data_IF_362892565307
#
_entry.id   IF_362892565307
#
_cell.length_a   1.000
_cell.length_b   1.000
_cell.length_c   1.000
_cell.angle_alpha   90.00
_cell.angle_beta   90.00
_cell.angle_gamma   90.00
#
_symmetry.space_group_name_H-M   'P 1'
#
loop_
_entity.id
_entity.type
_entity.pdbx_description
1 polymer ?
#
# COMPACT_ATOMS: atom_id res chain seq x y z
N UNK A 1 21.57 18.62 -1.48
CA UNK A 1 21.57 17.75 -2.67
C UNK A 1 19.95 17.63 -3.22
N UNK A 2 19.76 16.76 -4.58
CA UNK A 2 18.47 16.41 -4.73
C UNK A 2 17.70 15.60 -3.74
N UNK A 3 17.00 16.16 -3.06
CA UNK A 3 15.58 15.24 -2.61
C UNK A 3 15.78 13.76 -3.41
N UNK A 4 16.17 12.81 -2.43
CA UNK A 4 16.03 11.36 -3.04
C UNK A 4 14.59 10.97 -3.01
N UNK A 5 14.22 10.03 -4.08
CA UNK A 5 12.80 9.72 -4.26
C UNK A 5 12.61 8.58 -3.21
N UNK A 6 11.48 8.11 -2.95
CA UNK A 6 11.20 7.49 -1.82
C UNK A 6 11.96 6.39 -2.53
N UNK A 7 12.19 5.30 -1.60
CA UNK A 7 12.81 4.23 -2.49
C UNK A 7 12.47 2.82 -2.44
N UNK A 8 10.99 3.26 -2.01
CA UNK A 8 9.88 2.00 -1.96
C UNK A 8 9.03 1.35 -1.24
N UNK A 9 8.50 0.51 -0.97
CA UNK A 9 6.97 1.12 0.69
C UNK A 9 7.79 0.44 1.76
N UNK A 10 7.43 1.42 2.49
CA UNK A 10 8.11 0.94 3.69
C UNK A 10 7.07 0.03 4.51
N UNK A 11 5.86 0.01 4.19
CA UNK A 11 4.82 -0.65 4.45
C UNK A 11 3.44 0.30 3.92
N UNK A 12 2.61 -1.43 3.69
CA UNK A 12 1.06 -1.22 3.49
C UNK A 12 0.57 -1.23 4.66
N UNK A 13 -0.75 -0.68 4.83
CA UNK A 13 -1.87 -1.15 5.93
C UNK A 13 -3.29 -1.41 5.47
N UNK A 14 -3.75 -2.09 5.86
CA UNK A 14 -4.66 -3.04 5.41
C UNK A 14 -5.84 -2.94 6.46
N UNK A 15 -7.27 -2.34 6.79
CA UNK A 15 -8.42 -2.42 7.93
C UNK A 15 -8.49 -3.73 7.52
N UNK A 16 -8.83 -4.49 8.75
CA UNK A 16 -9.92 -5.79 9.09
C UNK A 16 -10.71 -5.73 10.18
N UNK A 17 -11.40 -6.74 10.14
CA UNK A 17 -12.83 -6.41 11.11
C UNK A 17 -12.08 -8.05 12.03
N UNK A 18 -11.34 -8.50 11.59
CA UNK A 18 -10.86 -9.72 12.38
C UNK A 18 -9.32 -9.76 12.28
N UNK A 19 -7.97 -9.29 12.83
CA UNK A 19 -6.90 -9.03 12.80
C UNK A 19 -6.16 -10.55 12.83
N UNK A 20 -6.90 -11.56 13.83
CA UNK A 20 -6.23 -12.76 13.87
C UNK A 20 -6.75 -13.73 11.95
N UNK A 21 -7.74 -13.78 11.97
CA UNK A 21 -7.99 -14.46 10.62
C UNK A 21 -6.71 -13.68 9.35
N UNK A 22 -6.16 -12.30 9.56
CA UNK A 22 -5.32 -11.68 8.93
C UNK A 22 -3.76 -12.21 9.20
N UNK A 23 -3.73 -12.06 9.94
CA UNK A 23 -2.19 -13.31 10.99
C UNK A 23 -2.20 -14.11 10.95
N UNK A 24 -3.20 -14.85 10.88
CA UNK A 24 -3.21 -16.29 10.62
C UNK A 24 -3.15 -16.58 8.72
N UNK A 25 -3.69 -15.91 7.96
CA UNK A 25 -3.47 -15.84 6.58
C UNK A 25 -1.99 -15.37 5.95
N UNK A 26 -2.03 -14.61 6.09
CA UNK A 26 -0.52 -13.90 5.92
C UNK A 26 0.94 -14.34 6.89
N UNK A 27 0.82 -15.20 8.05
CA UNK A 27 1.89 -16.12 8.26
C UNK A 27 2.18 -17.37 7.83
N UNK A 28 0.92 -18.12 7.64
CA UNK A 28 0.66 -19.07 7.52
C UNK A 28 0.73 -19.44 5.87
N UNK A 29 0.33 -19.01 5.34
CA UNK A 29 -0.27 -19.18 3.58
C UNK A 29 1.08 -18.33 2.99
N UNK A 30 1.13 -17.02 3.49
CA UNK A 30 2.18 -15.65 3.03
C UNK A 30 3.49 -16.45 3.57
N UNK A 31 3.79 -17.03 4.27
CA UNK A 31 4.56 -17.08 5.33
C UNK A 31 5.81 -15.45 5.90
N UNK A 32 4.75 -14.72 5.60
CA UNK A 32 5.11 -13.60 6.42
C UNK A 32 5.61 -13.58 7.94
N UNK A 33 7.05 -13.73 8.54
CA UNK A 33 6.66 -13.36 9.99
C UNK A 33 6.39 -12.43 10.09
N UNK A 34 5.54 -12.07 11.74
CA UNK A 34 4.43 -11.47 12.66
C UNK A 34 5.87 -10.98 13.79
N UNK A 35 5.99 -9.78 13.59
CA UNK A 35 7.20 -9.08 14.00
C UNK A 35 6.89 -7.27 15.21
N UNK A 36 5.39 -7.02 14.85
CA UNK A 36 4.80 -6.47 15.55
C UNK A 36 3.29 -6.62 15.69
N UNK A 37 2.70 -6.13 17.24
CA UNK A 37 1.30 -6.55 17.53
C UNK A 37 1.14 -6.12 18.91
N UNK A 38 0.43 -4.24 18.42
CA UNK A 38 -0.01 -3.96 19.77
C UNK A 38 -0.95 -2.86 19.55
N UNK A 39 -1.57 -2.49 20.42
CA UNK A 39 -1.87 -1.27 20.53
C UNK A 39 -1.90 0.03 20.22
N UNK A 40 -2.84 0.35 19.02
CA UNK A 40 -2.56 1.34 18.23
C UNK A 40 -2.26 2.50 18.78
N UNK A 41 -1.04 3.63 18.93
CA UNK A 41 -0.81 4.69 18.81
C UNK A 41 -1.68 5.93 19.13
N UNK A 42 -2.39 6.64 19.59
CA UNK A 42 -3.51 7.74 20.33
C UNK A 42 -4.58 6.99 19.70
N UNK A 43 -4.86 5.32 19.25
CA UNK A 43 -6.35 5.04 19.01
C UNK A 43 -6.85 3.65 20.08
N UNK A 44 -7.24 4.65 21.28
CA UNK A 44 -7.63 2.89 22.21
C UNK A 44 -8.92 2.33 22.02
N UNK A 45 -8.14 1.02 22.15
CA UNK A 45 -8.38 0.07 21.86
C UNK A 45 -8.53 -0.65 20.36
N UNK A 46 -7.28 0.12 19.74
CA UNK A 46 -6.94 -0.07 18.00
C UNK A 46 -5.82 -0.93 18.28
N UNK A 47 -5.89 -2.06 17.43
CA UNK A 47 -4.83 -2.88 16.99
C UNK A 47 -4.48 -2.68 15.78
N UNK A 48 -2.54 -2.87 16.12
CA UNK A 48 -1.68 -2.55 14.84
C UNK A 48 -0.97 -3.56 15.15
N UNK A 49 -0.89 -4.14 13.72
CA UNK A 49 -0.16 -5.41 13.32
C UNK A 49 0.93 -5.46 12.01
N UNK A 50 2.29 -5.85 12.55
CA UNK A 50 3.27 -5.86 11.79
C UNK A 50 3.99 -7.18 11.08
N UNK A 51 3.77 -7.46 9.54
CA UNK A 51 4.47 -9.22 9.29
C UNK A 51 5.55 -8.68 8.52
N UNK A 52 6.62 -8.85 8.58
CA UNK A 52 7.87 -8.67 7.84
C UNK A 52 8.02 -9.51 6.10
N UNK A 53 8.19 -8.68 4.96
CA UNK A 53 7.55 -8.74 4.06
C UNK A 53 9.23 -9.30 3.62
N UNK A 54 10.49 -8.08 3.80
CA UNK A 54 11.68 -8.31 3.48
C UNK A 54 12.33 -7.19 4.25
N UNK A 55 14.13 -7.03 3.96
CA UNK A 55 14.62 -6.61 4.77
C UNK A 55 13.84 -5.21 5.01
N UNK A 56 13.29 -4.69 4.71
CA UNK A 56 12.94 -2.86 4.52
C UNK A 56 11.17 -2.98 4.53
N UNK A 57 10.47 -3.53 4.32
CA UNK A 57 9.11 -3.33 3.81
C UNK A 57 8.48 -4.41 4.56
N UNK A 58 6.82 -4.14 5.44
CA UNK A 58 6.24 -4.79 5.98
C UNK A 58 4.99 -4.65 5.69
N UNK A 59 4.19 -5.76 5.52
CA UNK A 59 2.34 -5.77 5.44
C UNK A 59 2.00 -5.70 7.12
N UNK A 60 1.02 -4.58 6.98
CA UNK A 60 0.61 -3.93 8.35
C UNK A 60 -1.23 -4.21 8.33
N UNK A 61 -1.61 -4.41 9.64
CA UNK A 61 -2.99 -4.97 9.73
C UNK A 61 -3.41 -3.83 10.98
N UNK A 62 -4.63 -3.18 10.98
CA UNK A 62 -4.96 -2.37 11.60
C UNK A 62 -6.48 -2.93 12.08
N UNK A 63 -6.92 -2.85 12.80
CA UNK A 63 -8.19 -3.20 13.39
C UNK A 63 -8.75 -2.29 14.81
N UNK A 64 -10.05 -1.79 14.25
CA UNK A 64 -10.42 -0.34 15.21
C UNK A 64 -11.70 -0.80 15.67
N UNK A 65 -11.88 -0.50 16.85
CA UNK A 65 -13.38 -0.30 17.22
C UNK A 65 -14.37 0.07 16.17
N UNK A 66 -15.71 -0.83 16.07
CA UNK A 66 -16.78 -0.93 15.21
C UNK A 66 -16.35 -0.93 13.45
N UNK A 67 -15.37 -1.51 13.38
CA UNK A 67 -14.82 -1.50 11.80
C UNK A 67 -15.80 -2.68 11.41
N UNK A 68 -16.11 -4.00 11.95
CA UNK A 68 -16.93 -5.01 11.89
C UNK A 68 -18.20 -4.52 11.28
N UNK A 69 -18.86 -3.35 11.89
CA UNK A 69 -20.05 -2.27 11.30
C UNK A 69 -19.84 -2.00 9.90
N UNK A 70 -18.38 -1.46 9.48
CA UNK A 70 -18.69 -1.03 7.95
C UNK A 70 -18.50 -1.86 6.99
N UNK A 71 -19.71 -1.48 6.16
CA UNK A 71 -19.78 -2.66 5.25
C UNK A 71 -18.96 -2.38 4.41
N UNK A 72 -18.61 -3.87 3.53
CA UNK A 72 -18.11 -4.24 3.00
C UNK A 72 -18.23 -5.19 1.80
N UNK A 73 -18.14 -4.52 0.22
CA UNK A 73 -18.79 -4.93 -0.89
C UNK A 73 -18.23 -5.24 -1.83
N UNK A 74 -17.82 -6.10 -2.37
CA UNK A 74 -16.78 -6.54 -4.23
C UNK A 74 -18.08 -5.85 -4.94
N UNK A 75 -17.35 -4.77 -5.81
CA UNK A 75 -17.31 -3.67 -7.00
C UNK A 75 -17.45 -2.71 -6.52
N UNK A 76 -17.45 -2.70 -4.81
CA UNK A 76 -17.78 -1.50 -4.50
C UNK A 76 -16.39 -0.92 -3.68
N UNK A 77 -15.95 -1.36 -2.81
CA UNK A 77 -14.76 -1.61 -2.04
C UNK A 77 -13.58 -1.86 -1.93
N UNK A 78 -14.02 -3.26 -2.74
CA UNK A 78 -12.85 -3.93 -3.20
C UNK A 78 -13.22 -4.68 -4.39
N UNK A 79 -12.49 -4.91 -5.61
CA UNK A 79 -12.15 -4.93 -6.81
C UNK A 79 -12.96 -6.86 -7.56
N UNK A 80 -12.29 -7.43 -6.20
CA UNK A 80 -12.54 -9.11 -6.21
C UNK A 80 -12.32 -10.23 -7.40
N UNK A 81 -11.37 -9.05 -8.01
CA UNK A 81 -10.24 -10.01 -9.27
C UNK A 81 -9.58 -9.28 -9.90
N UNK A 82 -8.41 -9.25 -10.59
CA UNK A 82 -7.90 -7.88 -11.57
C UNK A 82 -8.04 -6.91 -12.18
N UNK A 83 -9.23 -7.32 -12.57
CA UNK A 83 -10.16 -6.74 -14.07
C UNK A 83 -11.43 -6.15 -12.98
N UNK A 84 -11.57 -6.52 -11.75
CA UNK A 84 -12.62 -5.91 -11.00
C UNK A 84 -12.70 -4.31 -10.78
N UNK A 85 -13.79 -3.65 -10.44
CA UNK A 85 -13.86 -2.16 -10.30
C UNK A 85 -13.92 -2.17 -8.67
N UNK A 86 -13.58 -0.91 -8.40
CA UNK A 86 -13.89 -0.55 -7.07
C UNK A 86 -13.72 1.03 -7.09
N UNK A 87 -13.94 1.32 -5.81
CA UNK A 87 -14.22 3.08 -5.93
C UNK A 87 -13.30 3.62 -5.71
N UNK A 88 -13.15 4.66 -6.64
CA UNK A 88 -11.97 5.47 -6.83
C UNK A 88 -11.08 6.04 -5.61
N UNK A 89 -9.75 5.85 -5.77
CA UNK A 89 -8.77 6.02 -4.57
C UNK A 89 -9.01 4.92 -3.57
N UNK A 90 -9.68 3.37 -3.99
CA UNK A 90 -9.39 2.47 -3.06
C UNK A 90 -8.42 1.45 -3.54
N UNK A 91 -7.96 0.43 -2.99
CA UNK A 91 -6.92 -0.15 -3.80
C UNK A 91 -7.55 -1.40 -3.96
N UNK A 92 -6.87 -1.76 -5.56
CA UNK A 92 -7.46 -2.06 -6.52
C UNK A 92 -7.41 -3.98 -6.41
N UNK A 93 -5.71 -4.07 -6.20
CA UNK A 93 -5.23 -5.33 -5.47
C UNK A 93 -4.01 -4.68 -4.98
N UNK A 94 -3.06 -5.78 -4.49
CA UNK A 94 -2.26 -5.78 -3.90
C UNK A 94 -1.20 -7.28 -4.60
N UNK A 95 0.30 -6.36 -5.09
CA UNK A 95 1.27 -7.64 -5.52
C UNK A 95 2.38 -7.45 -5.10
N UNK A 96 2.60 -8.96 -4.19
CA UNK A 96 3.78 -9.17 -3.33
C UNK A 96 4.98 -9.29 -5.16
N UNK A 97 6.32 -9.32 -4.96
CA UNK A 97 7.74 -9.18 -5.32
C UNK A 97 7.96 -10.78 -4.99
N UNK A 98 7.87 -11.50 -6.03
CA UNK A 98 9.09 -13.12 -6.24
C UNK A 98 10.20 -12.30 -6.62
N UNK A 99 11.06 -13.43 -6.54
CA UNK A 99 12.61 -13.17 -7.16
C UNK A 99 12.81 -13.40 -8.49
N UNK A 100 12.26 -14.69 -8.65
CA UNK A 100 12.09 -14.80 -9.86
C UNK A 100 10.90 -16.14 -9.89
N UNK A 101 11.22 -16.13 -11.20
CA UNK A 101 9.88 -17.42 -12.01
C UNK A 101 9.79 -18.69 -11.16
N UNK A 102 11.04 -19.32 -10.41
CA UNK A 102 11.23 -20.27 -9.87
C UNK A 102 10.63 -19.69 -8.01
N UNK A 103 10.70 -18.77 -7.91
CA UNK A 103 9.70 -18.29 -6.57
C UNK A 103 8.40 -18.05 -6.96
N UNK A 104 8.01 -17.55 -8.17
CA UNK A 104 6.23 -17.12 -8.20
C UNK A 104 5.99 -18.26 -8.45
N UNK A 105 6.28 -19.83 -9.12
CA UNK A 105 5.83 -20.93 -9.06
C UNK A 105 5.71 -21.63 -7.61
N UNK A 106 6.70 -21.30 -6.78
CA UNK A 106 7.20 -21.64 -5.21
C UNK A 106 6.08 -21.16 -4.39
N UNK A 107 5.60 -20.02 -4.43
CA UNK A 107 4.84 -19.30 -3.86
C UNK A 107 3.43 -19.74 -4.50
N UNK A 108 3.19 -20.30 -5.70
CA UNK A 108 1.84 -20.49 -6.09
C UNK A 108 1.48 -21.97 -5.60
N UNK A 109 2.56 -22.84 -5.41
CA UNK A 109 2.32 -24.35 -5.01
C UNK A 109 1.97 -23.85 -3.66
N UNK A 110 2.66 -23.19 -2.89
CA UNK A 110 2.47 -23.15 -1.14
C UNK A 110 1.12 -22.68 -0.95
N UNK A 111 0.78 -21.38 -1.84
CA UNK A 111 -0.83 -20.77 -1.70
C UNK A 111 -1.32 -22.10 -1.72
N UNK A 112 -1.40 -22.98 -2.82
CA UNK A 112 -2.18 -24.16 -3.54
C UNK A 112 -2.61 -25.17 -2.14
N UNK A 113 -1.14 -25.55 -1.62
CA UNK A 113 -0.71 -26.41 -0.43
C UNK A 113 -1.61 -25.79 1.13
N UNK A 114 -2.12 -24.74 0.82
CA UNK A 114 -3.27 -24.26 2.22
C UNK A 114 -4.56 -24.50 1.67
N UNK A 115 -5.18 -24.73 0.41
CA UNK A 115 -6.41 -25.21 0.17
C UNK A 115 -6.40 -23.33 -0.80
N UNK A 116 -5.84 -22.65 -1.20
CA UNK A 116 -6.14 -21.56 -1.56
C UNK A 116 -6.06 -21.25 -3.36
N UNK A 117 -7.01 -21.22 -4.10
CA UNK A 117 -7.18 -21.27 -4.99
C UNK A 117 -6.37 -20.17 -5.72
N UNK A 118 -5.04 -20.44 -6.82
CA UNK A 118 -3.89 -19.57 -7.19
C UNK A 118 -4.32 -19.81 -8.67
N UNK A 119 -4.14 -18.62 -9.58
CA UNK A 119 -4.56 -18.89 -11.27
C UNK A 119 -2.92 -18.24 -11.55
N UNK A 120 -2.29 -18.68 -12.89
CA UNK A 120 -1.38 -18.40 -13.00
C UNK A 120 -0.47 -19.46 -13.30
N UNK A 121 1.09 -19.08 -13.61
CA UNK A 121 1.64 -17.66 -14.21
C UNK A 121 0.56 -17.08 -15.47
N UNK A 122 0.42 -15.85 -15.25
CA UNK A 122 -0.27 -14.87 -16.22
C UNK A 122 0.65 -14.24 -16.57
N UNK A 123 0.94 -13.98 -18.12
CA UNK A 123 2.46 -13.07 -18.41
C UNK A 123 1.79 -11.42 -18.92
N UNK A 124 2.37 -10.99 -18.46
CA UNK A 124 1.93 -9.50 -18.43
C UNK A 124 3.12 -8.40 -19.72
N UNK A 125 4.24 -9.36 -20.59
CA UNK A 125 5.17 -8.85 -20.86
C UNK A 125 6.38 -8.68 -20.20
N UNK A 126 6.00 -7.30 -19.16
CA UNK A 126 7.49 -7.24 -18.29
C UNK A 126 7.27 -7.85 -17.19
N UNK A 127 6.63 -8.73 -16.48
CA UNK A 127 5.59 -9.69 -15.33
C UNK A 127 5.38 -10.69 -15.95
N UNK A 128 5.42 -11.89 -14.81
CA UNK A 128 4.53 -12.67 -14.39
C UNK A 128 4.11 -12.84 -13.37
N UNK A 129 2.37 -13.45 -13.52
CA UNK A 129 1.79 -13.07 -11.93
C UNK A 129 1.00 -14.42 -11.64
N UNK A 130 0.68 -14.53 -10.49
CA UNK A 130 -0.01 -15.39 -10.13
C UNK A 130 -1.38 -14.48 -9.21
N UNK A 131 -2.66 -15.09 -9.08
CA UNK A 131 -3.68 -14.65 -8.78
C UNK A 131 -4.54 -14.97 -7.27
N UNK A 132 -4.63 -14.50 -6.50
CA UNK A 132 -5.65 -15.32 -5.69
C UNK A 132 -6.47 -14.33 -4.96
N UNK A 133 -7.53 -14.54 -3.66
CA UNK A 133 -7.75 -14.18 -2.88
C UNK A 133 -7.53 -14.42 -1.26
N UNK A 134 -7.32 -13.08 -0.76
CA UNK A 134 -7.22 -13.21 0.44
C UNK A 134 -8.40 -12.85 1.56
N UNK A 135 -8.32 -13.33 2.86
CA UNK A 135 -9.40 -12.70 3.91
C UNK A 135 -10.31 -11.21 3.18
N UNK A 136 -11.69 -11.23 4.01
CA UNK A 136 -12.17 -9.77 3.77
C UNK A 136 -12.22 -8.97 2.37
N UNK A 137 -11.89 -10.07 1.34
CA UNK A 137 -12.33 -9.88 0.21
C UNK A 137 -11.14 -9.09 -0.24
N UNK A 138 -10.29 -9.43 -0.52
CA UNK A 138 -8.40 -8.79 -0.14
C UNK A 138 -8.40 -9.63 -2.06
N UNK A 139 -7.72 -8.69 -3.06
CA UNK A 139 -7.45 -9.41 -4.61
C UNK A 139 -6.11 -9.31 -4.35
N UNK A 140 -5.51 -10.37 -4.11
CA UNK A 140 -3.74 -10.41 -4.02
C UNK A 140 -3.25 -11.19 -5.43
N UNK A 141 -2.06 -10.48 -5.58
CA UNK A 141 -1.08 -11.15 -6.78
C UNK A 141 0.66 -11.23 -6.15
N UNK A 142 1.05 -12.01 -6.82
CA UNK A 142 2.43 -12.14 -6.56
C UNK A 142 2.48 -12.20 -7.99
N UNK A 143 3.86 -11.49 -8.02
CA UNK A 143 4.69 -11.15 -9.14
C UNK A 143 6.26 -11.05 -9.66
N UNK A 144 6.87 -12.00 -10.73
CA UNK A 144 7.93 -11.98 -10.72
C UNK A 144 8.36 -10.79 -12.30
N UNK A 145 9.47 -10.23 -12.01
CA UNK A 145 10.17 -9.53 -12.98
C UNK A 145 10.60 -10.69 -13.96
N UNK A 146 10.23 -10.30 -15.34
CA UNK A 146 10.34 -10.99 -16.77
C UNK A 146 11.30 -10.34 -17.49
N UNK A 147 11.19 -8.76 -17.57
CA UNK A 147 12.08 -7.59 -18.16
C UNK A 147 12.03 -6.05 -17.18
N UNK A 148 13.05 -5.44 -18.38
CA UNK A 148 12.78 -3.92 -17.42
C UNK A 148 11.44 -3.57 -18.09
N UNK A 149 10.77 -1.96 -17.48
CA UNK A 149 9.91 -1.68 -18.21
C UNK A 149 10.37 -0.60 -18.95
N UNK A 150 10.14 -0.80 -20.12
CA UNK A 150 10.95 0.72 -20.95
C UNK A 150 9.93 1.73 -21.30
N UNK A 151 9.71 2.73 -20.92
CA UNK A 151 8.91 3.95 -21.71
C UNK A 151 8.75 3.89 -22.88
N UNK A 152 9.84 3.52 -23.48
CA UNK A 152 9.42 3.88 -25.32
C UNK A 152 8.60 3.03 -25.58
N UNK A 153 8.05 1.83 -24.78
CA UNK A 153 7.67 0.68 -25.84
C UNK A 153 6.18 0.58 -24.76
N UNK A 154 6.43 0.87 -23.79
CA UNK A 154 5.21 0.98 -22.28
C UNK A 154 3.95 2.26 -22.37
N UNK A 155 4.44 3.14 -22.81
CA UNK A 155 4.10 4.38 -22.68
C UNK A 155 3.07 4.69 -23.99
N UNK A 156 2.21 4.09 -24.45
CA UNK A 156 0.86 4.29 -25.59
C UNK A 156 0.95 6.01 -25.99
N UNK A 157 1.27 6.36 -27.12
CA UNK A 157 0.79 7.43 -27.43
C UNK A 157 -1.32 7.78 -27.76
N UNK A 158 -1.54 6.61 -27.92
CA UNK A 158 -2.95 6.30 -28.40
C UNK A 158 -4.03 6.60 -27.44
N UNK A 159 -3.10 6.14 -25.74
CA UNK A 159 -4.07 6.16 -24.38
C UNK A 159 -3.41 7.27 -23.83
N UNK A 160 -2.11 7.87 -24.11
CA UNK A 160 -1.73 9.69 -23.29
C UNK A 160 -2.96 10.33 -23.79
N UNK A 161 -3.34 9.88 -25.44
CA UNK A 161 -4.77 11.07 -26.04
C UNK A 161 -5.70 10.86 -25.32
N UNK A 162 -6.02 9.42 -25.37
CA UNK A 162 -7.32 9.13 -24.24
C UNK A 162 -7.60 9.89 -23.02
N UNK A 163 -6.30 10.06 -22.38
CA UNK A 163 -6.13 10.73 -21.15
C UNK A 163 -6.27 11.78 -20.71
N UNK A 164 -5.58 12.32 -22.44
CA UNK A 164 -6.15 14.39 -22.46
C UNK A 164 -4.71 14.79 -21.97
N UNK A 165 -3.38 13.77 -22.41
CA UNK A 165 -2.15 14.42 -21.47
C UNK A 165 -1.81 14.31 -22.91
N UNK A 166 -1.17 15.52 -23.41
CA UNK A 166 -0.18 16.37 -24.10
C UNK A 166 1.26 15.64 -24.29
N UNK A 167 1.97 15.89 -25.08
CA UNK A 167 3.74 15.28 -25.54
C UNK A 167 4.37 15.91 -23.99
N UNK A 168 3.97 17.03 -24.18
CA UNK A 168 4.93 17.94 -22.75
C UNK A 168 4.53 17.37 -21.65
N UNK A 169 3.16 17.59 -21.83
CA UNK A 169 2.81 17.05 -19.86
C UNK A 169 3.11 15.42 -19.94
N UNK A 170 3.59 14.26 -20.96
CA UNK A 170 3.82 13.31 -20.71
C UNK A 170 5.66 12.95 -20.83
N UNK A 171 6.12 13.85 -21.39
CA UNK A 171 7.64 14.42 -20.95
C UNK A 171 8.27 14.73 -19.39
N UNK A 172 7.24 16.22 -19.45
CA UNK A 172 7.56 16.20 -17.61
C UNK A 172 7.46 14.48 -16.50
N UNK A 173 5.96 13.76 -17.06
CA UNK A 173 6.31 12.91 -16.44
C UNK A 173 7.01 11.78 -16.22
N UNK A 174 7.77 11.48 -17.64
CA UNK A 174 8.93 10.46 -18.31
C UNK A 174 9.80 10.93 -17.27
N UNK A 175 10.11 12.64 -17.06
CA UNK A 175 11.16 12.79 -16.60
C UNK A 175 11.34 13.98 -15.09
N UNK A 176 10.44 13.88 -14.18
CA UNK A 176 10.09 14.87 -13.42
C UNK A 176 11.10 15.79 -12.81
N UNK A 177 10.51 16.81 -12.16
CA UNK A 177 11.89 17.93 -12.41
C UNK A 177 12.38 17.11 -10.90
N UNK A 178 13.35 17.54 -10.41
CA UNK A 178 14.04 17.46 -9.47
C UNK A 178 13.71 18.30 -8.44
N UNK A 179 13.26 17.57 -7.01
CA UNK A 179 12.97 18.78 -6.11
C UNK A 179 14.13 18.95 -5.18
N UNK A 180 14.36 20.50 -5.49
CA UNK A 180 15.43 21.15 -4.51
C UNK A 180 14.93 21.58 -3.24
N UNK A 181 15.09 21.29 -2.64
CA UNK A 181 14.92 21.08 -0.67
C UNK A 181 16.18 21.90 -0.19
N UNK A 182 16.55 22.57 -0.18
CA UNK A 182 18.05 22.69 0.73
C UNK A 182 17.95 23.70 2.36
N UNK A 183 16.05 23.47 2.27
CA UNK A 183 15.50 24.31 3.24
C UNK A 183 14.64 23.95 4.13
N UNK A 184 14.26 23.88 5.11
CA UNK A 184 12.54 23.82 5.97
C UNK A 184 11.76 24.86 5.08
N UNK A 185 10.99 23.53 4.78
CA UNK A 185 9.50 24.54 3.98
C UNK A 185 8.00 24.86 4.85
N UNK A 186 8.27 25.67 5.16
CA UNK A 186 6.80 25.85 5.93
C UNK A 186 5.23 25.49 5.80
N UNK A 187 4.90 24.74 6.96
CA UNK A 187 3.28 24.08 6.55
C UNK A 187 2.48 25.23 5.64
N UNK A 188 2.14 24.54 4.65
CA UNK A 188 1.01 24.89 3.85
C UNK A 188 -0.10 25.53 4.75
N UNK A 189 -0.71 26.78 4.57
CA UNK A 189 -1.91 27.04 5.22
C UNK A 189 -2.71 25.98 4.40
N UNK A 190 -4.42 25.33 5.21
CA UNK A 190 -5.29 24.95 4.58
C UNK A 190 -6.11 25.19 3.44
N UNK A 191 -6.07 24.75 2.31
CA UNK A 191 -6.37 24.68 0.86
C UNK A 191 -7.08 23.42 0.36
N UNK A 192 -8.89 24.21 0.16
CA UNK A 192 -9.90 22.95 -0.16
C UNK A 192 -9.41 22.53 -1.66
N UNK A 193 -8.70 23.31 -2.26
CA UNK A 193 -8.20 22.46 -3.44
C UNK A 193 -7.61 21.80 -3.75
N UNK A 194 -6.63 21.35 -2.63
CA UNK A 194 -5.35 20.75 -3.06
C UNK A 194 -6.04 19.27 -1.91
N UNK A 195 -5.40 17.80 -2.21
CA UNK A 195 -5.72 16.93 -1.38
C UNK A 195 -5.67 17.02 0.56
N UNK A 196 -6.43 16.69 0.90
CA UNK A 196 -5.84 16.91 2.84
C UNK A 196 -5.97 16.23 2.91
N UNK A 197 -5.79 15.46 4.68
CA UNK A 197 -6.17 14.53 5.37
C UNK A 197 -7.47 15.04 5.90
N UNK A 198 -8.01 13.77 6.17
CA UNK A 198 -10.05 14.08 6.51
C UNK A 198 -10.06 13.78 8.32
N UNK A 199 -9.34 14.92 8.51
CA UNK A 199 -9.71 15.39 9.66
C UNK A 199 -11.39 16.43 9.96
N UNK A 200 -11.83 16.75 11.22
CA UNK A 200 -12.30 17.77 11.08
C UNK A 200 -12.01 18.93 10.99
N UNK A 201 -12.72 19.43 10.48
CA UNK A 201 -11.80 20.80 9.83
C UNK A 201 -10.66 21.87 10.71
N UNK A 202 -11.98 21.88 12.06
CA UNK A 202 -10.99 22.58 12.94
C UNK A 202 -9.76 22.14 13.44
N UNK A 203 -9.71 20.80 13.64
CA UNK A 203 -8.44 19.98 14.26
C UNK A 203 -7.36 19.99 13.15
N UNK A 204 -8.01 20.05 11.86
CA UNK A 204 -6.63 20.06 10.41
C UNK A 204 -6.30 21.28 10.65
N UNK A 205 -6.86 22.29 10.31
CA UNK A 205 -6.42 24.04 10.79
C UNK A 205 -5.42 24.24 11.73
N UNK A 206 -5.87 23.46 13.17
CA UNK A 206 -4.95 23.42 14.33
C UNK A 206 -3.80 22.95 13.74
N UNK A 207 -3.68 21.39 13.66
CA UNK A 207 -2.49 20.86 13.41
C UNK A 207 -1.58 21.54 12.06
N UNK A 208 -2.04 22.00 11.01
CA UNK A 208 -1.46 22.67 10.11
C UNK A 208 -0.92 24.42 10.71
N UNK A 209 -1.37 24.61 11.82
CA UNK A 209 -0.75 25.93 11.84
C UNK A 209 0.30 26.14 13.57
N UNK A 210 0.34 24.81 13.85
CA UNK A 210 0.47 24.32 15.27
C UNK A 210 2.14 24.13 14.34
N UNK A 211 3.55 24.48 15.38
CA UNK A 211 4.76 24.16 14.14
C UNK A 211 5.25 23.15 15.11
N UNK A 212 6.00 22.15 13.60
CA UNK A 212 6.44 20.52 13.33
C UNK A 212 7.31 20.36 14.53
N UNK A 213 7.72 20.93 15.29
CA UNK A 213 8.50 20.42 16.86
C UNK A 213 7.08 20.10 18.05
N UNK A 214 6.28 20.75 17.92
CA UNK A 214 5.35 20.44 18.49
C UNK A 214 4.32 19.37 17.98
N UNK A 215 4.19 19.11 16.45
CA UNK A 215 3.69 17.75 16.42
C UNK A 215 4.59 16.82 16.29
N UNK A 216 5.64 16.71 16.35
CA UNK A 216 6.56 15.44 16.65
C UNK A 216 6.50 15.35 17.83
N UNK A 217 6.47 16.23 18.84
CA UNK A 217 6.65 15.95 20.23
C UNK A 217 5.83 15.20 20.85
N UNK A 218 4.46 15.38 20.32
CA UNK A 218 3.22 14.94 20.33
C UNK A 218 2.70 13.66 20.09
N UNK A 219 3.35 13.36 18.61
CA UNK A 219 2.92 11.68 17.87
C UNK A 219 3.88 10.86 18.01
N UNK A 220 5.32 11.40 18.90
CA UNK A 220 6.22 10.65 19.52
C UNK A 220 6.19 9.42 20.19
N UNK A 221 6.33 8.24 19.42
CA UNK A 221 6.22 6.98 20.52
C UNK A 221 7.65 6.16 19.98
N UNK A 222 8.50 6.35 21.41
CA UNK A 222 9.94 5.67 20.55
C UNK A 222 10.50 4.52 21.58
N UNK A 223 9.04 3.95 22.40
CA UNK A 223 9.53 2.40 23.32
C UNK A 223 8.76 1.30 22.97
N UNK A 224 8.94 0.44 22.94
CA UNK A 224 8.59 -0.97 22.08
C UNK A 224 7.33 -1.48 23.55
N UNK A 225 5.99 -1.40 23.11
CA UNK A 225 5.01 -1.95 24.38
C UNK A 225 5.37 -2.72 25.13
N UNK A 226 6.43 -3.91 24.70
CA UNK A 226 7.19 -5.06 25.96
C UNK A 226 8.60 -4.38 26.51
N UNK A 227 9.09 -3.98 27.13
CA UNK A 227 10.34 -4.15 27.77
C UNK A 227 10.87 -5.56 27.83
N UNK A 228 12.33 -5.70 26.89
CA UNK A 228 12.93 -7.13 26.78
C UNK A 228 14.01 -7.96 28.21
#
# INVERSE_FOLDING_TARGET
MPIQQPSGIHHIAIMSANIKEQLTFFTQVMGFPLVGLFEMHGVPGGKHAFLKMDEASYFSVVELAGIADVPSTLGITHAGTGAGKCAAGTMQHLAFRAPDEAGLIAMRNRIRSHGVPAIGPIGHGFCKSIYFAGPEGLTLEVACKVTEVDPARWVDPAVLAQCGISGDEAQAMLSPAPCMADCEVAQPAYDPAVPNMAYPLETLRAILAAPDAAITMQGTYDKPPVEA
#
